data_IF_785077809647
#
_entry.id   IF_785077809647
#
_cell.length_a   1.000
_cell.length_b   1.000
_cell.length_c   1.000
_cell.angle_alpha   90.00
_cell.angle_beta   90.00
_cell.angle_gamma   90.00
#
_symmetry.space_group_name_H-M   'P 1'
#
loop_
_entity.id
_entity.type
_entity.pdbx_description
1 polymer ?
#
# COMPACT_ATOMS: atom_id res chain seq x y z
N UNK A 1 -5.88 -0.61 -1.13
CA UNK A 1 -5.56 -1.26 -1.83
C UNK A 1 -3.52 -1.01 -1.66
N UNK A 2 -3.15 -2.07 -0.92
CA UNK A 2 -1.28 -1.79 -0.70
C UNK A 2 -0.65 -1.24 -1.63
N UNK A 3 -0.60 -0.33 -2.10
CA UNK A 3 0.07 0.22 -3.54
C UNK A 3 1.55 -0.66 -4.10
N UNK A 4 1.86 -1.15 -2.76
CA UNK A 4 3.01 -2.02 -3.18
C UNK A 4 2.84 -3.87 -4.08
N UNK A 5 1.71 -3.94 -3.40
CA UNK A 5 1.24 -5.23 -3.67
C UNK A 5 0.50 -4.90 -5.26
N UNK A 6 -0.18 -4.35 -6.07
CA UNK A 6 -0.63 -3.72 -7.11
C UNK A 6 0.87 -3.62 -8.33
N UNK A 7 1.41 -2.36 -7.07
CA UNK A 7 3.02 -2.61 -8.44
C UNK A 7 3.75 -4.02 -8.68
N UNK A 8 3.74 -4.40 -7.81
CA UNK A 8 4.22 -5.26 -7.43
C UNK A 8 3.84 -6.92 -9.21
N UNK A 9 2.68 -6.39 -8.44
CA UNK A 9 1.56 -7.39 -9.42
C UNK A 9 1.71 -7.08 -10.95
N UNK A 10 1.58 -5.53 -11.05
CA UNK A 10 2.03 -4.86 -12.23
C UNK A 10 3.14 -4.99 -12.97
N UNK A 11 4.30 -5.41 -12.43
CA UNK A 11 5.70 -5.19 -12.66
C UNK A 11 5.45 -6.66 -13.23
N UNK A 12 5.25 -7.57 -12.25
CA UNK A 12 5.43 -8.92 -12.67
C UNK A 12 4.67 -9.53 -13.82
N UNK A 13 3.40 -8.73 -14.18
CA UNK A 13 2.26 -9.11 -14.91
C UNK A 13 3.32 -8.39 -16.61
N UNK A 14 4.14 -7.63 -16.03
CA UNK A 14 4.69 -6.77 -17.53
C UNK A 14 5.42 -7.32 -17.91
N UNK A 15 6.58 -7.86 -17.10
CA UNK A 15 7.17 -8.97 -17.34
C UNK A 15 7.09 -10.63 -17.75
N UNK A 16 5.75 -10.78 -17.17
CA UNK A 16 5.44 -12.11 -17.24
C UNK A 16 5.43 -12.07 -19.37
N UNK A 17 4.67 -11.22 -19.46
CA UNK A 17 4.94 -11.08 -21.16
C UNK A 17 5.75 -11.74 -21.98
N UNK A 18 6.90 -11.00 -21.03
CA UNK A 18 8.17 -11.59 -22.20
C UNK A 18 9.39 -12.15 -21.34
N UNK A 19 8.51 -13.04 -20.43
CA UNK A 19 9.63 -14.04 -19.92
C UNK A 19 9.04 -15.79 -20.86
N UNK A 20 10.08 -16.05 -21.73
CA UNK A 20 9.85 -16.89 -22.21
C UNK A 20 10.95 -17.95 -21.88
N UNK A 21 10.67 -19.16 -21.33
CA UNK A 21 12.24 -20.59 -21.04
C UNK A 21 12.51 -20.71 -22.40
N UNK A 22 14.34 -20.87 -22.44
CA UNK A 22 14.85 -21.60 -22.86
C UNK A 22 14.13 -22.29 -23.85
N UNK A 23 13.06 -23.08 -23.48
CA UNK A 23 12.18 -23.79 -24.25
C UNK A 23 10.94 -23.15 -25.04
N UNK A 24 11.14 -21.64 -25.17
CA UNK A 24 10.13 -20.99 -25.71
C UNK A 24 8.68 -20.82 -25.45
N UNK A 25 8.56 -21.70 -24.03
CA UNK A 25 7.04 -21.42 -23.25
C UNK A 25 6.76 -19.92 -22.98
N UNK A 26 5.72 -19.26 -23.11
CA UNK A 26 4.90 -18.94 -22.43
C UNK A 26 4.24 -18.78 -21.17
N UNK A 27 4.70 -18.60 -19.50
CA UNK A 27 3.92 -18.94 -18.39
C UNK A 27 2.47 -18.29 -18.56
N UNK A 28 1.65 -18.21 -18.44
CA UNK A 28 1.08 -17.99 -17.71
C UNK A 28 1.08 -17.10 -16.31
N UNK A 29 0.84 -16.15 -15.84
CA UNK A 29 0.79 -15.07 -15.01
C UNK A 29 0.25 -16.18 -13.47
N UNK A 30 -0.99 -16.58 -14.10
CA UNK A 30 -1.51 -17.18 -13.00
C UNK A 30 -0.66 -18.62 -12.20
N UNK A 31 0.16 -18.97 -12.80
CA UNK A 31 1.09 -19.98 -12.54
C UNK A 31 1.79 -19.88 -11.77
N UNK A 32 3.17 -18.17 -11.77
CA UNK A 32 3.54 -18.01 -11.26
C UNK A 32 3.52 -17.02 -10.04
N UNK A 33 1.86 -16.48 -9.48
CA UNK A 33 1.59 -15.79 -8.76
C UNK A 33 1.72 -16.71 -7.41
N UNK A 34 2.86 -17.83 -6.87
CA UNK A 34 3.09 -18.68 -5.64
C UNK A 34 4.36 -17.99 -5.85
N UNK A 35 5.22 -18.27 -6.54
CA UNK A 35 6.59 -17.34 -6.57
C UNK A 35 6.90 -16.06 -6.40
N UNK A 36 6.05 -15.16 -7.23
CA UNK A 36 5.84 -13.79 -6.34
C UNK A 36 5.28 -13.50 -5.14
N UNK A 37 4.21 -14.58 -4.53
CA UNK A 37 4.21 -14.47 -3.12
C UNK A 37 4.84 -14.81 -2.22
N UNK A 38 6.22 -15.77 -2.39
CA UNK A 38 7.28 -16.12 -1.69
C UNK A 38 8.17 -15.29 -1.60
N UNK A 39 8.66 -14.25 -2.99
CA UNK A 39 9.22 -13.16 -3.05
C UNK A 39 8.73 -12.43 -1.89
N UNK A 40 7.78 -11.96 -2.16
CA UNK A 40 7.24 -10.57 -1.12
C UNK A 40 7.23 -11.04 0.26
N UNK A 41 6.97 -12.26 0.45
CA UNK A 41 7.52 -12.89 1.88
C UNK A 41 8.58 -12.48 2.52
N UNK A 42 9.66 -12.86 1.50
CA UNK A 42 11.07 -12.62 2.05
C UNK A 42 11.75 -11.75 1.48
N UNK A 43 11.22 -10.54 0.68
CA UNK A 43 11.57 -9.23 0.39
C UNK A 43 11.66 -8.33 1.80
N UNK A 44 12.82 -7.83 1.71
CA UNK A 44 12.78 -6.97 3.01
C UNK A 44 11.80 -5.26 2.69
N UNK A 45 11.13 -4.92 3.59
CA UNK A 45 9.70 -3.61 3.28
C UNK A 45 10.94 -2.55 4.10
N UNK A 46 10.84 -1.49 2.82
CA UNK A 46 11.35 -0.23 2.85
C UNK A 46 10.57 0.38 4.27
N UNK A 47 9.68 0.46 4.71
CA UNK A 47 8.69 0.38 5.72
C UNK A 47 9.09 -0.06 6.88
N UNK A 48 9.18 -0.90 6.98
CA UNK A 48 9.65 -2.30 8.44
C UNK A 48 10.87 -1.99 8.60
N UNK A 49 11.59 -2.54 7.63
CA UNK A 49 12.86 -2.30 7.38
C UNK A 49 12.97 -4.29 7.61
N UNK A 50 12.65 -4.90 7.63
CA UNK A 50 12.36 -6.24 7.77
C UNK A 50 11.43 -7.17 6.36
N UNK A 51 11.42 -8.45 6.50
CA UNK A 51 10.94 -9.42 5.81
C UNK A 51 9.25 -9.67 6.79
N UNK A 52 8.55 -10.10 5.79
CA UNK A 52 6.47 -10.31 6.34
C UNK A 52 6.60 -11.61 7.04
N UNK A 53 7.65 -12.53 6.65
CA UNK A 53 7.77 -13.58 7.21
C UNK A 53 8.69 -13.64 8.70
N UNK A 54 9.82 -12.44 8.91
CA UNK A 54 10.78 -12.64 9.93
C UNK A 54 9.68 -11.84 10.78
N UNK A 55 8.73 -11.08 10.79
CA UNK A 55 8.04 -10.66 11.43
C UNK A 55 6.82 -11.72 12.19
N UNK A 56 6.04 -12.35 11.40
CA UNK A 56 5.22 -13.13 11.77
C UNK A 56 5.41 -14.23 12.57
N UNK A 57 6.61 -15.26 11.26
CA UNK A 57 7.09 -16.27 11.61
C UNK A 57 8.35 -16.27 12.59
N UNK A 58 9.53 -15.16 12.54
CA UNK A 58 10.48 -15.23 12.95
C UNK A 58 11.64 -15.89 12.48
N UNK A 59 11.68 -16.43 11.09
CA UNK A 59 12.44 -16.78 10.38
C UNK A 59 11.96 -16.90 8.62
N UNK A 60 13.24 -17.09 7.67
CA UNK A 60 12.79 -17.16 6.46
C UNK A 60 12.61 -18.11 5.95
N UNK A 61 12.09 -18.70 4.96
CA UNK A 61 12.34 -20.16 4.15
C UNK A 61 13.79 -19.82 3.28
N UNK A 62 14.56 -20.86 3.29
CA UNK A 62 15.33 -20.95 2.34
C UNK A 62 15.56 -21.16 1.17
N UNK A 63 15.48 -19.86 0.46
CA UNK A 63 14.88 -19.68 -1.27
C UNK A 63 16.40 -20.62 -2.15
N UNK A 64 15.95 -20.86 -3.12
CA UNK A 64 17.07 -21.71 -3.75
C UNK A 64 18.66 -20.46 -4.43
N UNK A 65 18.55 -19.55 -3.78
CA UNK A 65 19.79 -18.57 -4.43
C UNK A 65 20.28 -18.95 -2.81
N UNK A 66 19.82 -19.20 -1.41
CA UNK A 66 20.80 -18.86 -0.67
C UNK A 66 21.11 -20.68 -0.28
N UNK A 67 20.81 -21.56 -1.33
CA UNK A 67 21.49 -23.19 -1.14
C UNK A 67 22.57 -22.63 -1.52
N UNK A 68 23.08 -21.60 -2.13
CA UNK A 68 24.66 -21.71 -3.02
C UNK A 68 25.42 -20.30 -2.30
N UNK A 69 25.36 -20.33 -1.18
CA UNK A 69 25.94 -19.63 -0.03
C UNK A 69 26.36 -20.60 0.78
N UNK A 70 27.52 -21.06 1.00
CA UNK A 70 28.58 -21.95 1.86
C UNK A 70 28.67 -21.55 2.88
N UNK A 71 28.21 -20.69 3.70
CA UNK A 71 28.40 -19.96 4.99
C UNK A 71 27.34 -20.14 6.04
N UNK A 72 25.97 -20.88 5.33
CA UNK A 72 25.15 -20.22 5.83
C UNK A 72 24.97 -21.64 7.48
N UNK A 73 25.19 -20.75 8.48
CA UNK A 73 25.60 -21.39 9.97
C UNK A 73 24.15 -21.50 10.75
N UNK A 74 23.58 -23.33 10.46
CA UNK A 74 22.32 -23.45 11.01
C UNK A 74 22.56 -23.59 12.69
N UNK A 75 22.67 -22.53 13.48
CA UNK A 75 22.42 -22.32 14.89
C UNK A 75 20.55 -22.41 14.57
N UNK A 76 19.95 -23.45 15.17
CA UNK A 76 18.62 -23.14 15.93
C UNK A 76 18.72 -22.37 17.01
N UNK A 77 18.48 -21.30 17.62
CA UNK A 77 18.20 -20.46 18.84
C UNK A 77 17.14 -21.14 19.75
N UNK A 78 17.52 -21.47 20.86
CA UNK A 78 16.81 -21.19 22.20
C UNK A 78 15.50 -20.76 21.91
N UNK A 79 14.15 -21.43 22.37
CA UNK A 79 13.09 -20.73 22.74
C UNK A 79 12.90 -19.50 22.84
N UNK A 80 13.72 -19.25 23.98
CA UNK A 80 14.28 -17.56 25.06
C UNK A 80 14.87 -16.84 24.07
N UNK A 81 15.95 -17.37 23.35
CA UNK A 81 16.58 -16.21 22.41
C UNK A 81 16.00 -16.29 21.31
N UNK A 82 15.13 -17.01 20.48
CA UNK A 82 14.49 -16.86 19.69
C UNK A 82 13.03 -15.73 20.39
N UNK A 83 12.57 -15.79 21.22
CA UNK A 83 11.48 -14.92 21.27
C UNK A 83 11.92 -13.56 21.30
N UNK A 84 13.27 -13.21 22.05
CA UNK A 84 13.90 -11.88 22.20
C UNK A 84 14.35 -11.38 20.96
N UNK A 85 14.61 -12.38 19.94
CA UNK A 85 15.36 -11.61 18.44
C UNK A 85 13.80 -11.33 17.90
N UNK A 86 12.74 -12.35 17.90
CA UNK A 86 11.60 -11.77 17.23
C UNK A 86 10.77 -10.64 17.48
N UNK A 87 10.97 -10.29 19.42
CA UNK A 87 10.73 -8.84 20.26
C UNK A 87 11.65 -7.66 19.86
N UNK A 88 12.39 -8.01 19.57
CA UNK A 88 13.54 -6.78 18.75
C UNK A 88 13.30 -6.45 17.34
N UNK A 89 12.88 -7.69 16.21
CA UNK A 89 12.16 -7.19 15.18
C UNK A 89 11.15 -6.75 15.14
N UNK A 90 10.21 -6.89 16.01
CA UNK A 90 8.82 -6.16 15.62
C UNK A 90 9.16 -4.81 16.52
N UNK A 91 9.78 -4.75 17.41
CA UNK A 91 10.03 -3.01 18.13
C UNK A 91 10.68 -2.77 17.00
N UNK A 92 11.72 -2.95 16.45
CA UNK A 92 12.79 -2.21 15.23
C UNK A 92 11.66 -1.80 14.17
N UNK A 93 10.75 -2.79 13.87
CA UNK A 93 9.40 -2.78 12.49
C UNK A 93 8.75 -1.26 13.06
N UNK A 94 8.47 -1.62 14.32
CA UNK A 94 7.38 -0.66 15.00
C UNK A 94 8.00 0.52 14.88
N UNK A 95 9.14 0.91 15.09
CA UNK A 95 10.28 2.19 14.95
C UNK A 95 10.18 2.78 13.60
N UNK A 96 10.06 1.66 12.50
CA UNK A 96 10.96 2.83 11.68
C UNK A 96 9.13 2.90 10.60
N UNK A 97 8.15 2.13 10.71
CA UNK A 97 6.72 2.83 10.69
C UNK A 97 6.36 4.05 11.41
N UNK A 98 6.50 4.21 12.65
CA UNK A 98 6.42 5.50 13.52
C UNK A 98 7.17 6.20 12.54
N UNK A 99 8.60 6.27 12.24
CA UNK A 99 9.76 7.20 11.58
C UNK A 99 8.38 7.98 10.17
N UNK A 100 8.48 6.61 9.27
CA UNK A 100 7.96 6.61 8.07
C UNK A 100 6.36 7.63 7.87
N UNK A 101 5.79 7.24 9.37
CA UNK A 101 4.46 8.45 9.63
C UNK A 101 4.81 9.85 10.13
N UNK A 102 5.45 9.94 10.41
CA UNK A 102 6.49 11.10 10.78
C UNK A 102 6.91 11.92 9.63
N UNK A 103 7.73 11.49 9.47
CA UNK A 103 7.93 11.90 7.80
C UNK A 103 6.75 12.31 6.72
N UNK A 104 6.22 11.17 6.42
CA UNK A 104 4.46 11.19 5.48
C UNK A 104 3.99 12.41 5.63
N UNK A 105 3.73 12.15 7.59
CA UNK A 105 2.65 13.82 8.67
C UNK A 105 3.63 14.85 7.85
N UNK A 106 4.99 15.22 8.25
CA UNK A 106 5.43 16.28 7.87
C UNK A 106 5.65 17.04 6.39
N UNK A 107 5.60 16.00 5.52
CA UNK A 107 5.67 15.93 4.61
C UNK A 107 4.11 16.73 4.08
N UNK A 108 3.19 16.08 4.33
CA UNK A 108 1.57 16.63 4.22
C UNK A 108 1.48 18.20 4.14
N UNK A 109 1.88 18.18 5.89
CA UNK A 109 1.54 18.96 6.42
C UNK A 109 2.49 20.71 5.98
N UNK A 110 3.36 20.52 5.43
CA UNK A 110 4.06 21.78 4.54
C UNK A 110 3.43 22.27 3.27
N UNK A 111 3.08 20.98 2.64
CA UNK A 111 2.13 21.74 1.50
C UNK A 111 0.59 21.70 1.68
N UNK A 112 0.06 20.72 2.63
CA UNK A 112 -1.26 20.89 2.77
C UNK A 112 -1.82 22.18 3.61
N UNK A 113 -2.66 22.83 2.56
CA UNK A 113 -3.58 24.25 2.90
C UNK A 113 -5.28 23.72 3.51
N UNK A 114 -4.92 23.54 4.91
CA UNK A 114 -6.65 23.35 5.47
C UNK A 114 -7.87 24.21 5.02
N UNK A 115 -8.62 23.79 4.00
CA UNK A 115 -9.56 24.96 3.87
C UNK A 115 -10.42 25.34 4.92
N UNK A 116 -11.02 26.58 5.03
CA UNK A 116 -11.84 27.37 6.40
C UNK A 116 -13.05 27.28 5.48
N UNK A 117 -13.77 26.43 5.69
CA UNK A 117 -15.49 26.23 4.86
C UNK A 117 -16.26 26.87 6.55
N UNK A 118 -17.08 27.61 6.28
CA UNK A 118 -17.96 28.27 7.34
C UNK A 118 -19.63 27.41 6.75
N UNK A 119 -20.85 27.09 7.83
CA UNK A 119 -21.61 27.30 7.28
C UNK A 119 -22.31 28.52 6.25
N UNK A 120 -23.09 27.58 5.59
CA UNK A 120 -23.63 28.65 4.46
C UNK A 120 -22.91 28.36 3.37
N UNK A 121 -21.51 28.38 3.56
CA UNK A 121 -20.81 28.94 2.39
C UNK A 121 -21.58 27.93 1.11
N UNK A 122 -21.17 28.27 0.13
CA UNK A 122 -21.49 27.81 -1.34
C UNK A 122 -20.54 26.92 -2.03
N UNK A 123 -20.67 25.69 -1.79
CA UNK A 123 -19.11 24.86 -2.43
C UNK A 123 -19.79 23.94 -3.79
N UNK A 124 -18.84 23.89 -4.60
CA UNK A 124 -18.84 22.65 -5.85
C UNK A 124 -18.62 21.67 -5.64
N UNK A 125 -19.33 20.44 -5.79
CA UNK A 125 -19.00 19.35 -5.36
C UNK A 125 -18.54 17.99 -6.81
N UNK A 126 -17.27 17.69 -6.48
CA UNK A 126 -17.02 16.59 -7.82
C UNK A 126 -18.02 15.79 -7.92
N UNK A 127 -18.13 15.62 -9.70
CA UNK A 127 -18.99 14.47 -10.22
C UNK A 127 -18.57 13.34 -10.49
N UNK A 128 -17.10 13.35 -9.97
CA UNK A 128 -16.52 11.99 -10.09
C UNK A 128 -17.01 10.63 -9.70
N UNK A 129 -17.73 10.84 -8.30
CA UNK A 129 -18.57 9.59 -7.88
C UNK A 129 -19.78 9.71 -7.97
N UNK A 130 -20.07 10.87 -8.44
CA UNK A 130 -21.64 10.68 -9.04
C UNK A 130 -22.25 9.78 -9.82
N UNK A 131 -22.81 8.74 -9.71
CA UNK A 131 -23.46 8.13 -11.04
C UNK A 131 -24.66 7.94 -11.43
N UNK A 132 -25.83 9.18 -10.45
CA UNK A 132 -26.72 9.40 -10.86
C UNK A 132 -26.97 10.95 -11.78
N UNK A 133 -26.04 11.59 -12.54
CA UNK A 133 -26.06 12.46 -13.12
C UNK A 133 -26.20 12.29 -14.51
N UNK A 134 -27.06 12.72 -15.25
CA UNK A 134 -27.52 12.31 -16.57
C UNK A 134 -26.49 12.92 -17.52
N UNK A 135 -26.42 12.05 -18.52
CA UNK A 135 -25.39 12.28 -19.91
C UNK A 135 -24.06 11.56 -19.82
N UNK A 136 -23.54 11.32 -20.92
CA UNK A 136 -21.95 10.54 -20.80
C UNK A 136 -21.07 11.36 -20.15
N UNK A 137 -20.30 10.71 -19.18
CA UNK A 137 -19.09 11.22 -18.22
C UNK A 137 -17.97 11.71 -18.81
N UNK A 138 -18.01 11.96 -20.10
CA UNK A 138 -16.79 12.73 -20.73
C UNK A 138 -17.85 13.95 -21.20
N UNK A 139 -18.52 14.33 -21.30
CA UNK A 139 -19.09 15.84 -21.94
C UNK A 139 -19.72 16.49 -20.51
N UNK A 140 -20.19 15.62 -19.09
CA UNK A 140 -20.55 16.34 -17.78
C UNK A 140 -19.56 17.16 -17.56
N UNK A 141 -20.14 18.27 -16.83
CA UNK A 141 -19.05 19.14 -16.02
C UNK A 141 -18.25 18.41 -14.90
N UNK A 142 -17.48 18.52 -14.77
CA UNK A 142 -16.60 17.89 -13.73
C UNK A 142 -16.98 18.31 -12.21
N UNK A 143 -17.87 19.14 -12.10
CA UNK A 143 -18.12 20.18 -10.26
C UNK A 143 -19.77 19.87 -10.75
N UNK A 144 -20.90 20.16 -10.03
CA UNK A 144 -22.37 20.32 -9.84
C UNK A 144 -22.16 21.58 -8.23
N UNK A 145 -23.34 21.63 -8.59
CA UNK A 145 -23.59 23.14 -7.19
C UNK A 145 -23.98 24.25 -8.20
N UNK A 146 -23.63 25.32 -7.30
CA UNK A 146 -23.43 25.33 -5.99
C UNK A 146 -24.39 25.00 -4.88
N UNK A 147 -23.86 24.03 -3.80
CA UNK A 147 -24.75 23.91 -2.87
C UNK A 147 -24.38 24.45 -1.37
N UNK A 148 -24.96 24.48 -0.50
CA UNK A 148 -24.55 25.22 0.61
C UNK A 148 -24.03 24.50 1.92
N UNK A 149 -23.39 24.53 2.55
CA UNK A 149 -22.91 23.96 4.10
C UNK A 149 -24.01 24.22 4.88
N UNK A 150 -24.60 22.86 5.26
CA UNK A 150 -25.43 22.61 5.98
C UNK A 150 -24.92 22.48 7.93
N UNK A 151 -23.56 21.89 7.54
CA UNK A 151 -23.02 22.09 9.01
C UNK A 151 -21.59 21.09 8.55
N UNK A 152 -20.66 21.45 9.43
CA UNK A 152 -19.26 21.10 9.52
C UNK A 152 -19.20 19.39 10.16
N UNK A 153 -18.51 18.37 9.95
CA UNK A 153 -17.81 17.24 10.42
C UNK A 153 -16.82 17.05 10.65
N UNK A 154 -16.01 18.15 11.63
CA UNK A 154 -14.77 18.20 12.09
C UNK A 154 -13.72 18.96 10.65
N UNK A 155 -12.83 18.43 10.37
CA UNK A 155 -11.78 19.50 9.60
C UNK A 155 -12.21 19.54 8.13
N UNK A 156 -12.54 18.10 7.42
CA UNK A 156 -12.19 17.51 6.03
C UNK A 156 -13.23 16.88 5.49
N UNK A 157 -14.91 17.07 6.60
CA UNK A 157 -16.21 16.21 6.36
C UNK A 157 -17.37 17.75 6.43
N UNK A 158 -17.58 17.50 5.06
CA UNK A 158 -19.26 19.14 5.22
C UNK A 158 -20.69 18.03 4.71
N UNK A 159 -21.36 18.52 5.78
CA UNK A 159 -22.99 18.08 4.60
C UNK A 159 -23.45 19.16 4.26
N UNK A 160 -23.94 18.91 2.76
CA UNK A 160 -23.79 19.49 2.20
C UNK A 160 -25.86 19.43 2.01
N UNK A 161 -26.37 20.59 1.81
CA UNK A 161 -28.12 20.73 1.46
C UNK A 161 -28.45 20.85 0.02
N UNK A 162 -28.28 20.05 -0.88
CA UNK A 162 -28.73 19.22 -2.32
C UNK A 162 -29.93 20.11 -2.67
N UNK A 163 -30.18 20.83 -2.87
CA UNK A 163 -31.58 21.54 -2.98
C UNK A 163 -31.63 20.76 -4.91
N UNK A 164 -32.09 19.99 -5.46
CA UNK A 164 -32.56 19.32 -6.45
C UNK A 164 -33.52 19.87 -7.37
#
# INVERSE_FOLDING_TARGET
MIQTLEDMIRRFCAYVIKFKDSDGFTHDWSTLVPALELEYKTSTHSSTGKTPEMLEKGWNPRLPYDTLKKDLVDIHPTESSFKLMLDKARHNANRCMQDSFKYAKERWDKSHKPPDFKIGDLVLVSTLNFNNIKGPKKLRDSFAGPFMIKTLHGPNAVQLELTG
#
